data_IF_458534211362
#
_entry.id   IF_458534211362
#
_cell.length_a   1.000
_cell.length_b   1.000
_cell.length_c   1.000
_cell.angle_alpha   90.00
_cell.angle_beta   90.00
_cell.angle_gamma   90.00
#
_symmetry.space_group_name_H-M   'P 1'
#
loop_
_entity.id
_entity.type
_entity.pdbx_description
1 polymer ?
#
# COMPACT_ATOMS: atom_id res chain seq x y z
N UNK A 1 22.88 -1.14 -16.46
CA UNK A 1 21.65 -1.64 -16.18
C UNK A 1 20.82 -0.93 -15.83
N UNK A 2 19.85 -0.64 -16.51
CA UNK A 2 18.43 -0.02 -15.72
C UNK A 2 17.54 -1.15 -15.70
N UNK A 3 17.59 -1.54 -14.28
CA UNK A 3 16.50 -2.71 -13.89
C UNK A 3 15.53 -2.69 -12.41
N UNK A 4 14.33 -2.84 -12.99
CA UNK A 4 13.19 -2.42 -11.40
C UNK A 4 13.31 -3.90 -11.22
N UNK A 5 13.56 -3.68 -9.79
CA UNK A 5 13.57 -5.38 -8.85
C UNK A 5 12.00 -5.28 -9.22
N UNK A 6 11.35 -6.41 -9.30
CA UNK A 6 10.12 -6.47 -8.81
C UNK A 6 9.63 -7.79 -8.62
N UNK A 7 8.76 -7.57 -7.45
CA UNK A 7 8.36 -8.85 -6.13
C UNK A 7 6.77 -9.35 -7.25
N UNK A 8 6.99 -10.43 -7.73
CA UNK A 8 5.55 -10.44 -7.92
C UNK A 8 4.31 -11.09 -7.47
N UNK A 9 3.39 -9.86 -6.92
CA UNK A 9 1.91 -10.44 -6.11
C UNK A 9 2.38 -10.81 -4.68
N UNK A 10 3.52 -9.38 -4.32
CA UNK A 10 3.81 -9.82 -3.20
C UNK A 10 4.73 -8.32 -2.57
N UNK A 11 5.01 -8.09 -1.65
CA UNK A 11 5.93 -6.99 -0.82
C UNK A 11 7.57 -7.13 -0.58
N UNK A 12 8.06 -6.29 -0.58
CA UNK A 12 9.21 -6.66 0.45
C UNK A 12 9.43 -6.32 2.30
N UNK A 13 9.68 -7.05 3.09
CA UNK A 13 9.64 -7.10 4.04
C UNK A 13 10.35 -6.27 5.17
N UNK A 14 11.22 -5.27 3.88
CA UNK A 14 11.89 -3.92 4.54
C UNK A 14 11.80 -2.74 3.92
N UNK A 15 12.48 -1.89 4.26
CA UNK A 15 12.89 -0.78 3.05
C UNK A 15 13.98 -1.00 2.26
N UNK A 16 13.63 -0.68 0.78
CA UNK A 16 15.08 -0.90 -0.20
C UNK A 16 15.71 0.36 -0.17
N UNK A 17 16.67 -0.14 -0.51
CA UNK A 17 17.90 1.71 -0.88
C UNK A 17 17.34 2.17 -2.14
N UNK A 18 16.82 1.04 -3.07
CA UNK A 18 16.62 1.46 -4.62
C UNK A 18 15.26 1.50 -4.91
N UNK A 19 14.60 1.99 -5.63
CA UNK A 19 13.16 1.78 -6.10
C UNK A 19 12.66 0.65 -6.37
N UNK A 20 11.95 0.16 -6.14
CA UNK A 20 11.47 -1.29 -6.51
C UNK A 20 9.93 -1.24 -7.14
N UNK A 21 9.56 -2.49 -7.43
CA UNK A 21 7.93 -2.67 -7.96
C UNK A 21 7.52 -3.72 -7.33
N UNK A 22 6.09 -3.71 -7.50
CA UNK A 22 5.23 -4.79 -7.03
C UNK A 22 4.06 -4.81 -8.26
N UNK A 23 3.95 -6.09 -9.20
CA UNK A 23 2.48 -6.12 -9.23
C UNK A 23 1.51 -7.07 -8.95
N UNK A 24 0.50 -6.59 -8.62
CA UNK A 24 -0.66 -7.77 -8.52
C UNK A 24 -2.04 -7.11 -8.97
N UNK A 25 -2.82 -8.01 -8.67
CA UNK A 25 -4.33 -7.40 -9.56
C UNK A 25 -5.21 -7.08 -8.47
N UNK A 26 -6.88 -6.53 -9.14
CA UNK A 26 -8.24 -6.35 -8.08
C UNK A 26 -8.11 -7.89 -7.93
N UNK A 27 -8.34 -9.22 -8.65
CA UNK A 27 -8.67 -10.47 -8.78
C UNK A 27 -8.00 -10.91 -7.72
N UNK A 28 -8.11 -12.37 -6.81
CA UNK A 28 -7.14 -12.32 -6.25
C UNK A 28 -6.88 -13.99 -7.05
N UNK A 29 -6.77 -14.28 -7.59
CA UNK A 29 -6.18 -15.42 -8.52
C UNK A 29 -5.73 -15.67 -9.76
N UNK A 30 -6.19 -14.46 -10.66
CA UNK A 30 -5.95 -14.54 -11.90
C UNK A 30 -5.84 -12.99 -12.48
N UNK A 31 -4.68 -12.99 -13.73
CA UNK A 31 -3.94 -11.74 -14.08
C UNK A 31 -5.38 -10.95 -15.39
N UNK A 32 -6.07 -12.63 -15.67
CA UNK A 32 -7.32 -12.28 -16.77
C UNK A 32 -8.30 -12.86 -16.14
N UNK A 33 -9.24 -11.73 -16.90
CA UNK A 33 -10.94 -12.03 -16.69
C UNK A 33 -11.15 -13.24 -16.38
N UNK A 34 -11.84 -13.99 -15.48
CA UNK A 34 -12.72 -15.36 -15.09
C UNK A 34 -13.30 -15.36 -14.57
N UNK A 35 -14.71 -16.09 -14.75
CA UNK A 35 -15.74 -16.32 -14.57
C UNK A 35 -16.01 -16.15 -12.81
N UNK A 36 -16.78 -15.29 -11.99
CA UNK A 36 -16.74 -16.17 -10.73
C UNK A 36 -15.52 -15.78 -9.97
N UNK A 37 -14.82 -14.77 -10.37
CA UNK A 37 -13.57 -13.78 -9.32
C UNK A 37 -13.58 -13.37 -8.19
N UNK A 38 -13.20 -13.64 -7.57
CA UNK A 38 -12.54 -13.02 -6.01
C UNK A 38 -11.91 -11.54 -6.00
N UNK A 39 -12.62 -10.65 -6.01
CA UNK A 39 -11.65 -9.58 -5.58
C UNK A 39 -11.46 -9.13 -4.48
N UNK A 40 -10.08 -8.49 -4.40
CA UNK A 40 -9.36 -8.16 -2.62
C UNK A 40 -10.46 -7.00 -2.49
N UNK A 41 -10.18 -6.59 -1.41
CA UNK A 41 -10.88 -5.18 -0.92
C UNK A 41 -10.71 -4.38 -1.05
N UNK A 42 -11.72 -3.09 -1.40
CA UNK A 42 -10.56 -1.99 -1.83
C UNK A 42 -9.33 -1.58 -0.44
N UNK A 43 -9.98 -1.70 0.73
CA UNK A 43 -9.18 -2.09 1.99
C UNK A 43 -7.83 -2.51 2.07
N UNK A 44 -7.93 -3.69 2.15
CA UNK A 44 -6.37 -4.51 1.22
C UNK A 44 -5.82 -3.87 0.55
N UNK A 45 -6.44 -3.19 -0.64
CA UNK A 45 -5.87 -2.77 -2.16
C UNK A 45 -4.63 -1.62 -1.36
N UNK A 46 -5.32 -0.68 -0.38
CA UNK A 46 -4.97 0.44 -0.20
C UNK A 46 -3.67 0.14 1.16
N UNK A 47 -3.88 -0.65 1.78
CA UNK A 47 -2.98 -0.83 2.88
C UNK A 47 -1.60 -1.38 2.24
N UNK A 48 -1.78 -2.29 1.12
CA UNK A 48 -0.70 -2.71 0.41
C UNK A 48 -0.01 -1.85 -0.37
N UNK A 49 -0.42 -0.66 -1.11
CA UNK A 49 -0.46 0.51 -1.35
C UNK A 49 0.68 1.33 -0.71
N UNK A 50 -0.13 1.37 0.74
CA UNK A 50 0.77 2.69 2.09
C UNK A 50 1.86 1.86 2.36
N UNK A 51 1.85 0.21 2.91
CA UNK A 51 3.16 -0.71 2.95
C UNK A 51 4.25 -0.57 2.03
N UNK A 52 4.03 -0.45 0.68
CA UNK A 52 4.83 -0.57 -0.33
C UNK A 52 5.71 0.97 -0.60
N UNK A 53 4.33 1.55 -0.51
CA UNK A 53 5.37 3.13 -0.87
C UNK A 53 6.34 3.69 0.20
N UNK A 54 5.58 3.27 1.66
CA UNK A 54 6.77 3.21 2.87
C UNK A 54 7.53 2.59 2.78
N UNK A 55 8.29 1.29 2.22
CA UNK A 55 9.39 0.87 1.83
C UNK A 55 10.08 1.26 0.32
N UNK A 56 9.63 2.39 -0.09
CA UNK A 56 10.54 3.01 -1.62
C UNK A 56 9.77 1.72 -2.48
N UNK A 57 8.30 1.52 -2.68
CA UNK A 57 7.95 0.42 -3.41
C UNK A 57 7.01 1.55 -4.52
N UNK A 58 6.90 0.79 -5.56
CA UNK A 58 5.06 1.06 -6.26
C UNK A 58 4.67 0.02 -6.61
N UNK A 59 2.97 0.59 -6.93
CA UNK A 59 2.28 -0.58 -6.86
C UNK A 59 1.58 -0.68 -8.66
N UNK A 60 1.91 -1.32 -9.32
CA UNK A 60 1.44 -1.52 -10.34
C UNK A 60 0.34 -2.57 -10.15
N UNK A 61 -1.28 -2.24 -10.71
CA UNK A 61 -2.50 -3.08 -10.01
C UNK A 61 -3.00 -2.90 -11.61
N UNK A 62 -3.19 -4.29 -11.49
CA UNK A 62 -4.31 -4.54 -12.63
C UNK A 62 -5.41 -5.58 -12.32
N UNK A 63 -5.99 -5.16 -13.31
CA UNK A 63 -7.66 -5.14 -13.88
C UNK A 63 -7.56 -6.73 -14.69
N UNK A 64 -8.96 -7.50 -14.92
CA UNK A 64 -8.80 -8.65 -15.81
C UNK A 64 -10.05 -7.93 -16.84
N UNK A 65 -10.10 -6.60 -17.63
CA UNK A 65 -10.72 -6.73 -18.62
C UNK A 65 -11.71 -7.94 -19.29
N UNK A 66 -12.91 -8.11 -19.67
CA UNK A 66 -13.51 -9.12 -20.12
C UNK A 66 -13.15 -9.03 -22.05
N UNK A 67 -13.18 -9.89 -22.89
CA UNK A 67 -12.64 -10.09 -24.39
C UNK A 67 -13.51 -8.79 -25.15
N UNK A 68 -14.71 -8.28 -24.46
CA UNK A 68 -15.10 -7.04 -25.23
C UNK A 68 -14.58 -6.05 -24.47
N UNK A 69 -13.24 -6.08 -24.07
CA UNK A 69 -12.65 -4.65 -23.20
C UNK A 69 -13.47 -4.15 -22.04
N UNK A 70 -14.58 -4.33 -21.77
CA UNK A 70 -15.20 -3.93 -20.33
C UNK A 70 -14.57 -4.93 -18.80
N UNK A 71 -14.57 -3.90 -18.08
CA UNK A 71 -14.38 -4.21 -16.93
C UNK A 71 -15.84 -4.77 -16.01
N UNK A 72 -15.86 -5.50 -15.03
CA UNK A 72 -16.72 -6.01 -13.74
C UNK A 72 -17.23 -4.42 -13.24
N UNK A 73 -18.85 -5.08 -12.85
CA UNK A 73 -18.93 -3.47 -11.88
C UNK A 73 -18.69 -4.01 -10.94
N UNK A 74 -17.49 -5.14 -10.14
CA UNK A 74 -17.32 -4.99 -8.69
C UNK A 74 -15.78 -4.80 -8.66
N UNK A 75 -15.27 -5.15 -10.28
CA UNK A 75 -13.76 -4.49 -10.10
C UNK A 75 -13.72 -3.35 -10.32
N UNK A 76 -14.62 -2.08 -11.16
CA UNK A 76 -15.31 -1.15 -11.03
C UNK A 76 -15.36 -0.26 -9.53
N UNK A 77 -16.10 -0.70 -8.80
CA UNK A 77 -16.39 -0.30 -7.39
C UNK A 77 -15.28 -0.44 -6.73
N UNK A 78 -14.15 -1.18 -6.64
CA UNK A 78 -12.82 -1.47 -6.28
C UNK A 78 -12.23 -0.24 -6.09
N UNK A 79 -12.02 -0.30 -7.84
CA UNK A 79 -10.50 1.13 -8.14
C UNK A 79 -11.46 2.56 -7.71
N UNK A 80 -13.08 2.49 -7.88
CA UNK A 80 -13.68 3.85 -7.47
C UNK A 80 -13.74 4.26 -6.37
N UNK A 81 -13.32 3.13 -5.47
CA UNK A 81 -13.59 3.44 -3.38
C UNK A 81 -11.78 3.59 -3.59
N UNK A 82 -11.16 3.09 -4.17
CA UNK A 82 -9.88 3.51 -4.11
C UNK A 82 -9.37 4.71 -4.61
N UNK A 83 -9.90 5.02 -5.89
CA UNK A 83 -9.71 6.56 -5.95
C UNK A 83 -10.57 7.37 -5.20
N UNK A 84 -11.28 7.11 -4.28
CA UNK A 84 -11.98 7.94 -3.16
C UNK A 84 -10.94 8.04 -2.04
N UNK A 85 -10.80 7.17 -1.74
CA UNK A 85 -9.43 7.32 -0.64
C UNK A 85 -8.25 8.36 -0.93
N UNK A 86 -7.93 7.62 -2.27
CA UNK A 86 -6.70 8.97 -2.94
C UNK A 86 -7.09 9.91 -3.25
N UNK A 87 -8.17 10.32 -3.49
CA UNK A 87 -8.33 12.10 -3.29
C UNK A 87 -8.61 12.62 -2.32
N UNK A 88 -8.26 12.06 -1.07
CA UNK A 88 -8.48 12.59 0.14
C UNK A 88 -7.15 12.32 1.01
N UNK A 89 -6.36 11.11 0.25
CA UNK A 89 -4.95 10.79 1.01
C UNK A 89 -3.53 10.79 0.32
N UNK A 90 -4.08 11.46 -0.96
CA UNK A 90 -3.13 10.73 -2.17
C UNK A 90 -1.90 11.72 -1.80
N UNK A 91 -1.71 12.86 -1.12
CA UNK A 91 -0.52 13.54 -0.29
C UNK A 91 0.37 12.82 -0.30
N UNK A 92 0.10 12.02 1.10
CA UNK A 92 1.29 11.04 1.58
C UNK A 92 1.58 9.93 0.84
N UNK A 93 0.70 9.78 -0.56
CA UNK A 93 1.28 8.84 -1.44
C UNK A 93 2.38 9.64 -2.61
N UNK A 94 1.30 10.44 -3.15
CA UNK A 94 2.47 10.73 -4.92
C UNK A 94 3.60 11.67 -4.47
N UNK A 95 4.51 11.35 -5.01
CA UNK A 95 5.63 12.50 -4.89
C UNK A 95 6.41 12.25 -3.51
N UNK A 96 5.94 11.47 -2.90
CA UNK A 96 6.63 11.05 -1.95
C UNK A 96 8.17 10.45 -1.66
N UNK A 97 8.42 10.30 -0.44
CA UNK A 97 9.85 9.14 -0.33
C UNK A 97 9.54 8.14 1.15
N UNK A 98 10.55 7.29 0.82
CA UNK A 98 10.45 6.74 2.60
C UNK A 98 11.20 7.60 3.66
N UNK A 99 10.86 7.45 4.47
CA UNK A 99 11.20 8.07 5.85
C UNK A 99 12.52 7.58 6.36
N UNK A 100 13.52 7.83 7.58
CA UNK A 100 14.72 7.08 7.77
C UNK A 100 13.42 5.23 8.36
N UNK A 101 12.48 5.53 8.63
CA UNK A 101 11.98 4.07 9.39
C UNK A 101 10.35 4.31 8.63
N UNK A 102 9.97 2.73 8.45
CA UNK A 102 8.66 2.76 6.73
C UNK A 102 7.70 2.77 7.70
N UNK A 103 7.77 2.72 9.41
CA UNK A 103 6.43 2.32 9.85
C UNK A 103 6.81 1.91 11.45
N UNK A 104 5.74 1.53 12.10
CA UNK A 104 5.45 1.18 13.60
C UNK A 104 4.06 0.53 13.51
N UNK A 105 4.04 -0.31 14.99
CA UNK A 105 2.86 -1.42 15.06
C UNK A 105 3.81 -3.02 14.86
N UNK A 106 3.32 -3.67 15.65
CA UNK A 106 3.17 -4.86 16.13
C UNK A 106 2.84 -5.82 15.28
N UNK A 107 1.90 -5.53 14.51
CA UNK A 107 1.54 -6.55 12.75
C UNK A 107 2.76 -6.37 11.98
N UNK A 108 2.86 -7.95 10.91
CA UNK A 108 3.65 -8.04 10.54
C UNK A 108 3.08 -8.02 9.20
N UNK A 109 3.71 -7.65 8.25
CA UNK A 109 2.93 -7.78 6.84
C UNK A 109 3.58 -8.71 6.33
N UNK A 110 2.69 -9.26 5.27
CA UNK A 110 2.71 -10.47 4.49
C UNK A 110 4.33 -10.14 3.81
N UNK A 111 5.15 -10.77 3.58
CA UNK A 111 6.65 -10.43 2.52
C UNK A 111 6.43 -11.84 1.86
N UNK A 112 7.53 -11.43 0.59
CA UNK A 112 7.81 -12.66 -0.22
C UNK A 112 6.94 -12.18 -1.51
N UNK A 113 7.07 -12.78 -2.55
CA UNK A 113 6.21 -13.14 -3.85
C UNK A 113 5.26 -13.99 -3.63
N UNK A 114 4.32 -13.92 -4.11
CA UNK A 114 3.03 -14.59 -4.21
C UNK A 114 2.34 -14.52 -2.44
N UNK A 115 2.38 -13.28 -2.02
CA UNK A 115 1.86 -13.07 -0.77
C UNK A 115 0.90 -11.88 -0.45
N UNK A 116 0.38 -11.77 -1.20
CA UNK A 116 -1.19 -10.89 -1.42
C UNK A 116 -2.57 -11.27 -1.46
N UNK A 117 -2.75 -12.18 -1.38
CA UNK A 117 -3.89 -12.62 -1.28
C UNK A 117 -4.53 -12.70 0.37
N UNK A 118 -3.87 -12.67 1.41
CA UNK A 118 -4.40 -12.68 2.23
C UNK A 118 -4.35 -10.94 2.93
N UNK A 119 -5.50 -10.31 3.40
CA UNK A 119 -6.00 -9.47 4.07
C UNK A 119 -5.39 -9.28 5.55
N UNK A 120 -4.50 -8.42 5.69
CA UNK A 120 -4.43 -8.46 7.11
C UNK A 120 -4.86 -7.47 8.13
N UNK A 121 -4.82 -8.08 9.07
CA UNK A 121 -5.88 -7.14 10.14
C UNK A 121 -5.24 -6.30 11.29
N UNK A 122 -4.77 -5.33 11.02
CA UNK A 122 -3.87 -4.00 11.18
C UNK A 122 -4.58 -3.40 12.82
N UNK A 123 -4.02 -2.96 13.60
CA UNK A 123 -4.67 -2.65 14.65
C UNK A 123 -4.51 -0.84 14.90
N UNK A 124 -5.07 -0.15 15.63
CA UNK A 124 -4.77 1.19 15.51
C UNK A 124 -3.48 1.53 15.93
N UNK A 125 -2.52 1.07 16.35
CA UNK A 125 -0.98 1.25 16.37
C UNK A 125 -0.34 0.77 15.41
N UNK A 126 -0.81 0.23 14.78
CA UNK A 126 -0.24 -0.07 13.00
C UNK A 126 -0.15 1.23 11.95
N UNK A 127 1.05 1.92 11.42
CA UNK A 127 0.81 2.58 10.58
C UNK A 127 2.15 2.81 9.54
N UNK A 128 2.23 3.63 8.68
CA UNK A 128 3.28 3.44 8.25
C UNK A 128 4.06 5.08 8.05
N UNK A 129 5.26 5.73 7.08
CA UNK A 129 5.44 6.68 7.81
C UNK A 129 6.07 7.14 6.10
N UNK A 130 5.71 8.16 5.38
CA UNK A 130 6.18 9.18 4.02
C UNK A 130 6.66 10.29 3.93
N UNK A 131 7.57 10.66 3.24
CA UNK A 131 7.70 11.92 3.42
C UNK A 131 8.02 12.71 2.00
N UNK A 132 7.49 14.35 2.53
CA UNK A 132 7.31 14.69 0.86
C UNK A 132 7.75 16.15 1.25
N UNK A 133 8.63 17.04 0.45
CA UNK A 133 9.48 17.79 0.91
C UNK A 133 9.82 18.32 2.46
N UNK A 134 9.26 18.69 3.36
CA UNK A 134 9.31 19.37 4.82
C UNK A 134 8.44 18.34 5.70
N UNK A 135 7.36 17.96 4.88
CA UNK A 135 6.39 17.12 5.63
C UNK A 135 6.70 15.43 5.74
N UNK A 136 6.23 14.91 7.37
CA UNK A 136 5.99 13.97 7.55
C UNK A 136 4.67 13.35 7.93
N UNK A 137 4.21 12.18 7.22
CA UNK A 137 3.13 11.70 6.73
C UNK A 137 3.27 10.71 7.85
N UNK A 138 2.71 10.44 8.88
CA UNK A 138 1.85 9.59 9.67
C UNK A 138 0.62 8.83 8.87
N UNK A 139 0.59 7.69 8.21
CA UNK A 139 -0.75 6.91 7.75
C UNK A 139 -0.84 5.66 8.55
N UNK A 140 -2.31 5.98 9.55
CA UNK A 140 -2.51 4.97 10.36
C UNK A 140 -3.63 3.99 10.02
N UNK A 141 -3.38 2.32 9.99
CA UNK A 141 -3.94 1.73 9.17
C UNK A 141 -5.04 0.86 9.38
N UNK A 142 -5.48 1.46 10.64
CA UNK A 142 -6.77 1.12 11.60
C UNK A 142 -6.79 1.95 12.31
N UNK A 143 -8.21 3.13 12.48
CA UNK A 143 -8.73 4.15 13.44
C UNK A 143 -8.92 3.53 14.65
N UNK A 144 -8.96 4.48 15.35
CA UNK A 144 -9.19 4.16 16.99
C UNK A 144 -9.87 5.32 17.62
N UNK A 145 -10.66 5.65 18.20
CA UNK A 145 -11.39 6.66 19.15
C UNK A 145 -10.15 7.09 20.42
N UNK A 146 -9.66 6.34 20.55
CA UNK A 146 -8.76 6.26 21.75
C UNK A 146 -7.29 7.03 21.48
N UNK A 147 -6.86 7.66 20.14
CA UNK A 147 -6.19 8.11 19.57
C UNK A 147 -4.83 6.72 19.47
N UNK A 148 -3.84 7.56 18.73
CA UNK A 148 -2.72 6.54 18.41
C UNK A 148 -1.04 7.61 19.11
N UNK A 149 -0.47 6.26 19.41
CA UNK A 149 0.85 7.29 19.50
C UNK A 149 2.06 7.09 18.81
N UNK A 150 2.10 7.58 18.49
CA UNK A 150 4.12 8.04 17.10
C UNK A 150 4.96 8.00 18.10
N UNK A 151 5.53 6.66 18.63
CA UNK A 151 7.09 6.70 19.40
C UNK A 151 8.02 7.05 19.08
N UNK A 152 7.98 6.73 17.19
CA UNK A 152 9.05 7.35 16.52
C UNK A 152 9.13 8.32 16.51
N UNK A 153 8.58 9.91 16.99
CA UNK A 153 8.33 10.87 17.00
C UNK A 153 8.66 11.35 18.59
N UNK A 154 10.08 12.05 18.67
CA UNK A 154 10.09 12.71 19.74
C UNK A 154 10.92 13.83 19.75
N UNK A 155 11.16 15.27 20.62
CA UNK A 155 11.08 16.53 20.50
C UNK A 155 12.50 16.55 19.93
N UNK A 156 13.68 15.88 19.72
CA UNK A 156 14.66 15.68 18.87
C UNK A 156 14.45 15.41 17.48
N UNK A 157 13.55 14.73 17.20
CA UNK A 157 13.03 14.18 15.78
C UNK A 157 12.42 15.37 15.12
N UNK A 158 11.41 16.17 15.84
CA UNK A 158 10.93 17.15 15.17
C UNK A 158 11.85 18.57 15.32
N UNK A 159 12.86 18.28 15.99
CA UNK A 159 13.73 19.83 16.46
C UNK A 159 14.52 19.65 14.96
N UNK A 160 15.20 18.43 14.46
CA UNK A 160 16.21 18.52 13.60
C UNK A 160 15.65 18.67 12.26
N UNK A 161 15.39 20.12 11.93
CA UNK A 161 15.29 20.81 10.72
C UNK A 161 16.61 20.99 10.18
#
# INVERSE_FOLDING_TARGET
NVQVWDIERGKSGKMMQFPWQTDTSVGKKSWSYIDGEENKSPEQIVHDLIDIVSKNGNLLLNIGPRADGTITDEQKAVLLSIGKWLKVNGEAIYGTRCWKKFGEGDTEATKGAFSDNAAIAYTAQDMRFTTKDNDLYAIILNWSDNGTLIKSLNKESIAAK
#
